data_IF_117541521857
#
_entry.id   IF_117541521857
#
_cell.length_a   1.000
_cell.length_b   1.000
_cell.length_c   1.000
_cell.angle_alpha   90.00
_cell.angle_beta   90.00
_cell.angle_gamma   90.00
#
_symmetry.space_group_name_H-M   'P 1'
#
loop_
_entity.id
_entity.type
_entity.pdbx_description
1 polymer ?
#
# COMPACT_ATOMS: atom_id res chain seq x y z
N UNK A 1 1.33 18.71 -1.71
CA UNK A 1 2.20 18.71 -3.18
C UNK A 1 0.88 17.88 -3.82
N UNK A 2 -0.09 18.46 -4.78
CA UNK A 2 -1.09 17.51 -5.29
C UNK A 2 -0.69 16.64 -6.47
N UNK A 3 -0.23 15.33 -6.01
CA UNK A 3 0.29 14.68 -7.07
C UNK A 3 -0.67 14.09 -8.44
N UNK A 4 -0.98 15.10 -9.35
CA UNK A 4 -1.87 14.88 -9.84
C UNK A 4 -1.41 13.67 -10.84
N UNK A 5 -0.08 12.91 -10.99
CA UNK A 5 0.02 11.70 -12.34
C UNK A 5 0.21 10.60 -11.20
N UNK A 6 -0.03 10.69 -9.84
CA UNK A 6 0.35 9.62 -9.21
C UNK A 6 -0.79 8.39 -10.06
N UNK A 7 -2.12 8.82 -9.77
CA UNK A 7 -3.36 7.74 -10.53
C UNK A 7 -2.78 6.86 -11.95
N UNK A 8 -1.87 7.67 -12.90
CA UNK A 8 -1.56 7.10 -13.84
C UNK A 8 -0.49 5.88 -13.49
N UNK A 9 0.66 6.35 -12.43
CA UNK A 9 1.39 4.62 -12.41
C UNK A 9 0.86 3.76 -11.42
N UNK A 10 -0.43 3.87 -11.42
CA UNK A 10 -0.92 2.69 -10.62
C UNK A 10 -1.45 1.96 -11.61
N UNK A 11 -1.75 2.22 -12.91
CA UNK A 11 -1.86 1.69 -13.85
C UNK A 11 -1.06 1.12 -14.80
N UNK A 12 0.00 2.16 -14.95
CA UNK A 12 1.34 1.83 -15.51
C UNK A 12 2.09 0.79 -14.95
N UNK A 13 1.80 0.65 -13.78
CA UNK A 13 3.29 -0.25 -12.98
C UNK A 13 4.68 -0.26 -13.08
N UNK A 14 4.51 0.96 -13.72
CA UNK A 14 6.19 1.66 -13.71
C UNK A 14 7.22 1.14 -12.75
N UNK A 15 6.74 1.53 -11.83
CA UNK A 15 7.97 1.64 -10.66
C UNK A 15 7.67 0.41 -9.57
N UNK A 16 7.19 -0.55 -9.49
CA UNK A 16 6.96 -1.45 -8.91
C UNK A 16 8.22 -2.60 -9.22
N UNK A 17 9.34 -1.96 -7.98
CA UNK A 17 10.39 -2.70 -7.67
C UNK A 17 10.38 -3.91 -6.74
N UNK A 18 9.47 -4.13 -6.30
CA UNK A 18 9.15 -5.01 -4.84
C UNK A 18 7.82 -5.71 -5.17
N UNK A 19 7.91 -7.01 -4.70
CA UNK A 19 6.95 -8.02 -4.42
C UNK A 19 6.66 -8.39 -3.04
N UNK A 20 4.98 -8.30 -2.52
CA UNK A 20 4.83 -8.56 -1.71
C UNK A 20 3.46 -9.50 -1.74
N UNK A 21 4.29 -10.70 -0.22
CA UNK A 21 3.73 -11.98 -0.96
C UNK A 21 2.95 -11.87 0.90
N UNK A 22 1.39 -11.69 0.23
CA UNK A 22 0.42 -12.36 1.43
C UNK A 22 0.11 -13.93 1.31
N UNK A 23 -0.57 -14.24 2.51
CA UNK A 23 -1.51 -15.69 2.40
C UNK A 23 -2.43 -15.88 1.60
N UNK A 24 -3.02 -14.87 0.92
CA UNK A 24 -3.76 -15.06 -0.09
C UNK A 24 -3.66 -14.57 -1.42
N UNK A 25 -1.94 -14.47 -1.80
CA UNK A 25 -1.70 -14.23 -3.08
C UNK A 25 -0.44 -13.30 -2.98
N UNK A 26 -0.04 -12.89 -4.25
CA UNK A 26 1.42 -12.38 -3.73
C UNK A 26 0.91 -10.55 -5.06
N UNK A 27 1.54 -9.46 -5.05
CA UNK A 27 1.34 -8.12 -5.51
C UNK A 27 3.07 -7.55 -5.78
N UNK A 28 2.84 -7.44 -6.85
CA UNK A 28 4.32 -6.26 -7.04
C UNK A 28 3.86 -4.85 -7.19
N UNK A 29 5.13 -3.96 -6.23
CA UNK A 29 4.22 -3.08 -5.65
C UNK A 29 5.64 -1.88 -5.86
N UNK A 30 5.45 -0.67 -5.15
CA UNK A 30 6.89 0.34 -5.69
C UNK A 30 7.01 0.52 -4.46
N UNK A 31 8.20 0.44 -3.68
CA UNK A 31 9.03 0.60 -2.52
C UNK A 31 8.46 2.19 -2.28
N UNK A 32 8.90 3.30 -2.83
CA UNK A 32 9.10 4.44 -2.75
C UNK A 32 7.76 4.92 -2.30
N UNK A 33 6.71 4.62 -3.03
CA UNK A 33 5.14 4.67 -2.60
C UNK A 33 4.64 4.86 -1.29
N UNK A 34 5.00 3.20 -1.02
CA UNK A 34 4.64 2.77 0.10
C UNK A 34 5.41 3.15 1.36
N UNK A 35 7.01 3.43 0.90
CA UNK A 35 7.67 3.85 2.22
C UNK A 35 7.27 5.54 2.60
N UNK A 36 7.05 6.37 1.44
CA UNK A 36 6.38 7.33 1.77
C UNK A 36 5.00 8.09 3.11
N UNK A 37 4.31 6.82 2.98
CA UNK A 37 2.61 6.72 3.47
C UNK A 37 3.15 5.90 4.58
N UNK A 38 3.55 5.19 4.79
CA UNK A 38 3.63 4.06 5.63
C UNK A 38 5.14 3.86 6.57
N UNK A 39 5.35 4.05 7.98
CA UNK A 39 6.68 4.07 8.81
C UNK A 39 6.71 2.38 8.80
N UNK A 40 5.86 1.48 8.47
CA UNK A 40 6.05 0.00 8.50
C UNK A 40 6.77 -0.39 7.39
N UNK A 41 6.28 0.37 6.11
CA UNK A 41 6.79 -0.16 5.10
C UNK A 41 8.13 0.47 4.88
N UNK A 42 8.30 1.18 5.52
CA UNK A 42 10.00 1.94 5.14
C UNK A 42 11.05 1.20 5.32
N UNK A 43 10.71 1.19 7.27
CA UNK A 43 11.10 0.04 8.05
C UNK A 43 11.47 -1.36 7.52
N UNK A 44 10.72 -1.91 7.05
CA UNK A 44 10.92 -3.26 6.51
C UNK A 44 11.59 -3.12 5.04
N UNK A 45 12.06 -1.92 4.20
CA UNK A 45 12.36 -1.71 2.67
C UNK A 45 14.49 -1.23 3.13
N UNK A 46 14.32 -0.41 4.38
CA UNK A 46 15.64 -0.20 4.59
C UNK A 46 16.18 -1.16 5.77
N UNK A 47 15.29 -2.34 6.01
CA UNK A 47 16.45 -3.32 6.58
C UNK A 47 17.16 -4.43 5.78
N UNK A 48 17.16 -4.34 4.74
CA UNK A 48 18.07 -4.84 3.72
C UNK A 48 17.30 -4.38 2.17
N UNK A 49 17.98 -3.74 2.02
CA UNK A 49 17.59 -2.82 0.50
C UNK A 49 17.58 -3.62 -0.73
N UNK A 50 18.84 -4.85 -0.89
CA UNK A 50 19.06 -5.68 -1.74
C UNK A 50 17.90 -6.77 -1.77
N UNK A 51 16.51 -6.88 -0.88
CA UNK A 51 15.59 -7.76 -0.75
C UNK A 51 14.51 -7.05 -1.95
N UNK A 52 13.58 -8.10 -2.70
CA UNK A 52 13.10 -7.57 -3.57
C UNK A 52 11.39 -8.49 -3.46
N UNK A 53 11.83 -9.01 -2.36
CA UNK A 53 10.36 -10.13 -2.02
C UNK A 53 10.26 -9.60 -0.25
N UNK A 54 8.90 -9.79 0.01
CA UNK A 54 8.59 -9.17 1.36
C UNK A 54 7.68 -10.40 1.42
N UNK A 55 7.39 -10.90 3.17
CA UNK A 55 6.22 -11.55 3.30
C UNK A 55 5.50 -10.62 4.34
N UNK A 56 4.15 -10.61 4.15
CA UNK A 56 3.11 -9.70 4.63
C UNK A 56 2.20 -10.59 5.51
N UNK A 57 2.53 -11.42 5.87
CA UNK A 57 1.42 -12.63 5.90
C UNK A 57 0.45 -12.30 7.04
N UNK A 58 0.06 -11.10 7.89
CA UNK A 58 -0.34 -10.49 8.37
C UNK A 58 -1.91 -9.88 8.35
N UNK A 59 -1.13 -9.77 6.84
CA UNK A 59 -1.99 -8.65 5.72
C UNK A 59 -3.05 -9.75 4.60
N UNK A 60 -4.13 -9.50 4.41
CA UNK A 60 -4.53 -10.29 3.49
C UNK A 60 -4.62 -9.25 1.97
N UNK A 61 -3.99 -9.43 0.90
CA UNK A 61 -3.97 -8.83 -0.44
C UNK A 61 -4.78 -8.16 -0.59
N UNK A 62 -6.24 -8.76 -0.85
CA UNK A 62 -7.44 -7.78 -1.37
C UNK A 62 -7.55 -6.57 -0.58
N UNK A 63 -7.26 -6.45 0.90
CA UNK A 63 -7.35 -5.49 1.63
C UNK A 63 -6.69 -4.44 1.41
N UNK A 64 -5.33 -5.23 1.19
CA UNK A 64 -3.84 -3.93 0.83
C UNK A 64 -4.10 -3.43 -0.30
N UNK A 65 -4.77 -4.34 -1.72
CA UNK A 65 -4.95 -3.66 -3.12
C UNK A 65 -5.75 -2.54 -2.55
N UNK A 66 -6.73 -2.10 -1.84
CA UNK A 66 -7.85 -0.90 -1.62
C UNK A 66 -6.48 -0.31 -0.63
N UNK A 67 -5.74 -0.45 0.28
CA UNK A 67 -5.36 0.83 0.71
C UNK A 67 -3.79 1.30 -0.35
N UNK A 68 -3.29 0.16 -0.97
CA UNK A 68 -2.25 0.65 -2.28
C UNK A 68 -3.26 1.54 -3.66
N UNK A 69 -4.28 1.15 -3.65
CA UNK A 69 -5.13 2.52 -4.55
C UNK A 69 -4.97 3.65 -4.10
N UNK A 70 -5.49 3.87 -2.80
CA UNK A 70 -5.46 4.59 -2.18
C UNK A 70 -4.39 5.92 -2.00
N UNK A 71 -3.36 5.14 -1.71
CA UNK A 71 -2.05 5.55 -1.84
C UNK A 71 -2.08 6.63 -3.19
N UNK A 72 -1.77 5.89 -4.03
CA UNK A 72 -1.99 6.81 -5.44
C UNK A 72 -3.15 7.39 -5.70
N UNK A 73 -4.24 7.30 -5.43
CA UNK A 73 -5.22 8.16 -5.77
C UNK A 73 -5.70 9.52 -4.80
N UNK A 74 -5.25 9.43 -3.83
CA UNK A 74 -5.54 10.34 -2.62
C UNK A 74 -6.99 11.21 -2.72
N UNK A 75 -6.95 12.41 -2.83
CA UNK A 75 -8.17 12.99 -2.50
C UNK A 75 -9.00 12.45 -3.45
N UNK A 76 -8.86 11.43 -5.07
CA UNK A 76 -9.68 10.91 -5.41
C UNK A 76 -10.24 9.67 -5.61
N UNK A 77 -9.47 9.26 -4.41
CA UNK A 77 -10.32 8.00 -4.14
C UNK A 77 -11.71 7.84 -3.34
N UNK A 78 -12.60 7.12 -4.35
CA UNK A 78 -14.03 7.02 -3.92
C UNK A 78 -14.06 5.69 -3.36
N UNK A 79 -14.14 6.19 -1.59
CA UNK A 79 -14.95 5.29 -0.87
C UNK A 79 -16.18 4.44 -1.15
N UNK A 80 -16.73 3.01 -0.89
CA UNK A 80 -17.60 2.93 -0.56
C UNK A 80 -17.79 1.87 0.39
N UNK A 81 -18.86 1.31 1.28
CA UNK A 81 -19.01 0.21 2.73
C UNK A 81 -17.92 -0.52 2.51
N UNK A 82 -17.45 -1.56 1.26
CA UNK A 82 -16.53 -2.53 1.74
C UNK A 82 -15.00 -1.87 1.54
N UNK A 83 -14.91 -0.76 0.70
CA UNK A 83 -13.81 -0.18 1.13
C UNK A 83 -13.29 0.71 2.31
N UNK A 84 -14.35 0.73 2.26
CA UNK A 84 -14.06 1.09 4.73
C UNK A 84 -13.40 -0.04 5.30
N UNK A 85 -14.29 -0.71 5.41
CA UNK A 85 -13.67 -1.99 6.20
C UNK A 85 -12.25 -2.81 5.48
N UNK A 86 -11.81 -2.54 4.39
CA UNK A 86 -10.46 -2.92 3.76
C UNK A 86 -9.84 -2.38 4.44
N UNK A 87 -10.02 -0.62 4.38
CA UNK A 87 -8.79 0.50 4.82
C UNK A 87 -8.77 0.45 6.26
N UNK A 88 -9.89 -0.22 7.30
CA UNK A 88 -10.05 -0.24 8.36
C UNK A 88 -9.20 -1.52 8.74
N UNK A 89 -9.33 -2.59 8.46
CA UNK A 89 -8.28 -3.73 8.48
C UNK A 89 -6.71 -3.38 8.04
N UNK A 90 -6.35 -2.59 6.75
CA UNK A 90 -5.26 -2.39 6.46
C UNK A 90 -4.52 -1.77 8.04
N UNK A 91 -5.26 -0.49 8.86
CA UNK A 91 -4.96 0.10 9.52
C UNK A 91 -5.02 -0.42 10.88
N UNK A 92 -5.49 -1.68 11.58
CA UNK A 92 -5.31 -2.39 12.55
C UNK A 92 -3.79 -2.89 12.16
N UNK A 93 -3.40 -3.39 11.21
CA UNK A 93 -2.11 -3.98 10.86
C UNK A 93 -0.61 -3.22 10.44
N UNK A 94 -0.81 -1.97 10.07
CA UNK A 94 -0.06 -1.48 9.60
C UNK A 94 0.22 0.03 10.67
N UNK A 95 -1.19 0.63 11.14
CA UNK A 95 -1.47 1.85 11.78
C UNK A 95 -0.29 2.89 11.24
N UNK A 96 -1.19 2.84 10.19
CA UNK A 96 -0.86 4.23 8.99
C UNK A 96 -1.56 5.17 9.49
N UNK A 97 -0.42 6.15 9.16
CA UNK A 97 -0.81 7.74 9.84
C UNK A 97 -1.65 8.24 8.81
N UNK A 98 -2.15 7.42 7.74
CA UNK A 98 -2.72 8.41 6.57
C UNK A 98 -4.81 8.06 6.91
N UNK A 99 -4.56 6.66 7.61
CA UNK A 99 -5.82 6.16 7.63
C UNK A 99 -6.50 6.22 9.14
N UNK A 100 -6.70 7.93 9.69
CA UNK A 100 -7.43 7.96 10.82
C UNK A 100 -8.72 7.74 10.82
N UNK A 101 -9.38 6.95 11.72
CA UNK A 101 -10.55 6.69 11.76
C UNK A 101 -10.25 7.91 13.56
N UNK A 102 -11.15 8.57 13.53
CA UNK A 102 -12.00 9.47 14.44
C UNK A 102 -12.77 9.25 15.32
#
# INVERSE_FOLDING_TARGET
MIYQYFPNLFGARLFNDAELIFSDGSMKVSRMMLAGHSKFFFDVFTKDVTKTKFDIKNLKMADFKVYYEYVYFGDDFKIDGNKIVALLQVQIKLNSPDIRVR
#
